data_IF_308306425024
#
_entry.id   IF_308306425024
#
_cell.length_a   1.000
_cell.length_b   1.000
_cell.length_c   1.000
_cell.angle_alpha   90.00
_cell.angle_beta   90.00
_cell.angle_gamma   90.00
#
_symmetry.space_group_name_H-M   'P 1'
#
loop_
_entity.id
_entity.type
_entity.pdbx_description
1 polymer ?
#
# COMPACT_ATOMS: atom_id res chain seq x y z
N UNK A 1 5.41 13.41 11.34
CA UNK A 1 4.93 12.78 9.54
C UNK A 1 5.88 12.53 9.02
N UNK A 2 5.40 11.21 8.52
CA UNK A 2 6.19 10.63 7.52
C UNK A 2 5.86 10.78 6.34
N UNK A 3 6.93 10.53 5.53
CA UNK A 3 6.87 10.59 4.21
C UNK A 3 7.10 9.06 3.57
N UNK A 4 6.32 8.29 3.13
CA UNK A 4 6.79 6.95 2.43
C UNK A 4 6.07 7.26 0.89
N UNK A 5 7.35 5.99 -0.02
CA UNK A 5 7.07 6.11 -1.15
C UNK A 5 6.60 4.34 -1.74
N UNK A 6 5.35 5.07 -2.24
CA UNK A 6 4.66 3.57 -2.90
C UNK A 6 5.21 3.30 -4.14
N UNK A 7 6.07 1.95 -4.62
CA UNK A 7 6.23 1.39 -5.65
C UNK A 7 4.82 0.35 -6.39
N UNK A 8 4.05 1.17 -7.39
CA UNK A 8 2.87 0.02 -8.57
C UNK A 8 3.57 -0.58 -8.91
N UNK A 9 2.68 -1.93 -9.11
CA UNK A 9 3.02 -2.89 -9.78
C UNK A 9 3.52 -2.52 -11.44
N UNK A 10 3.44 -1.19 -11.90
CA UNK A 10 3.67 -0.99 -13.27
C UNK A 10 4.91 -0.36 -13.06
N UNK A 11 5.71 -0.16 -11.91
CA UNK A 11 6.25 0.57 -12.07
C UNK A 11 6.63 1.90 -11.75
N UNK A 12 5.72 2.59 -11.67
CA UNK A 12 5.46 3.56 -11.44
C UNK A 12 5.67 4.13 -9.96
N UNK A 13 5.53 4.89 -9.13
CA UNK A 13 5.80 5.66 -7.85
C UNK A 13 4.57 6.68 -7.33
N UNK A 14 4.30 6.54 -6.07
CA UNK A 14 3.90 7.98 -5.61
C UNK A 14 4.11 8.15 -3.70
N UNK A 15 4.11 9.26 -3.65
CA UNK A 15 4.50 9.58 -1.83
C UNK A 15 3.07 9.58 -1.65
N UNK A 16 2.94 9.35 -0.44
CA UNK A 16 1.93 9.20 1.03
C UNK A 16 2.49 9.88 2.03
N UNK A 17 2.01 10.84 2.59
CA UNK A 17 2.50 11.55 3.38
C UNK A 17 1.02 11.17 4.88
N UNK A 18 2.37 10.71 6.56
CA UNK A 18 1.06 10.33 7.41
C UNK A 18 1.73 10.34 8.61
N UNK A 19 0.84 10.11 9.45
CA UNK A 19 1.25 10.28 11.11
C UNK A 19 2.93 9.18 11.53
N UNK A 20 3.52 9.48 12.25
CA UNK A 20 4.84 8.81 12.63
C UNK A 20 3.93 7.58 13.55
N UNK A 21 3.06 7.55 13.68
CA UNK A 21 1.78 6.36 14.31
C UNK A 21 0.86 5.58 13.44
N UNK A 22 1.19 6.01 12.15
CA UNK A 22 0.36 5.00 11.25
C UNK A 22 0.40 3.94 11.63
N UNK A 23 -0.96 2.77 10.97
CA UNK A 23 -0.87 1.19 10.82
C UNK A 23 -0.74 1.28 9.38
N UNK A 24 -0.39 -0.26 9.50
CA UNK A 24 -0.48 -0.95 8.02
C UNK A 24 -1.85 -0.80 7.26
N UNK A 25 -3.01 -0.81 8.55
CA UNK A 25 -4.34 -0.12 7.48
C UNK A 25 -4.59 0.88 6.91
N UNK A 26 -3.67 1.89 7.97
CA UNK A 26 -3.65 3.60 7.60
C UNK A 26 -3.27 3.76 6.31
N UNK A 27 -2.04 2.84 5.56
CA UNK A 27 -0.83 3.04 4.75
C UNK A 27 -1.88 2.57 3.96
N UNK A 28 -2.55 1.35 3.72
CA UNK A 28 -3.77 0.53 2.54
C UNK A 28 -4.29 1.74 2.54
N UNK A 29 -5.41 2.87 3.57
CA UNK A 29 -6.31 3.48 2.95
C UNK A 29 -5.57 5.01 2.17
N UNK A 30 -4.28 5.07 2.76
CA UNK A 30 -3.71 6.02 1.86
C UNK A 30 -3.07 6.07 0.48
N UNK A 31 -2.91 5.27 0.62
CA UNK A 31 -2.69 4.17 -0.91
C UNK A 31 -3.81 4.33 -1.78
N UNK A 32 -4.82 4.07 -1.61
CA UNK A 32 -6.22 3.85 -2.23
C UNK A 32 -6.60 5.33 -2.23
N UNK A 33 -6.91 5.98 -1.71
CA UNK A 33 -7.32 7.53 -1.40
C UNK A 33 -6.29 7.98 -2.07
N UNK A 34 -4.71 8.23 -2.44
CA UNK A 34 -4.35 9.02 -3.12
C UNK A 34 -4.05 8.33 -4.53
N UNK A 35 -4.07 6.79 -4.52
CA UNK A 35 -4.60 6.18 -5.87
C UNK A 35 -6.17 6.89 -6.84
N UNK A 36 -6.91 6.43 -6.27
CA UNK A 36 -8.32 7.79 -6.69
C UNK A 36 -8.00 9.15 -6.98
N UNK A 37 -7.09 9.85 -6.25
CA UNK A 37 -7.00 11.31 -6.87
C UNK A 37 -6.14 11.19 -8.07
N UNK A 38 -5.31 10.19 -8.36
CA UNK A 38 -4.30 10.60 -9.51
C UNK A 38 -4.60 10.41 -10.57
N UNK A 39 -5.29 8.73 -10.39
CA UNK A 39 -6.17 8.09 -11.44
C UNK A 39 -7.24 8.17 -12.12
N UNK A 40 -8.26 9.06 -11.52
CA UNK A 40 -9.59 9.67 -12.10
C UNK A 40 -9.47 9.93 -13.71
N UNK A 41 -8.68 11.27 -13.92
CA UNK A 41 -8.68 11.39 -15.27
C UNK A 41 -8.61 10.51 -16.05
N UNK A 42 -7.69 9.55 -16.01
CA UNK A 42 -7.01 7.89 -16.73
C UNK A 42 -7.71 7.04 -16.84
N UNK A 43 -8.67 6.84 -16.38
CA UNK A 43 -9.63 5.44 -16.18
C UNK A 43 -11.36 5.55 -16.50
N UNK A 44 -11.65 6.87 -17.00
CA UNK A 44 -12.97 7.18 -17.12
C UNK A 44 -13.90 6.48 -15.89
N UNK A 45 -15.13 5.58 -16.82
CA UNK A 45 -15.45 5.11 -15.83
C UNK A 45 -15.06 3.75 -15.17
N UNK A 46 -14.04 3.03 -15.16
CA UNK A 46 -13.39 2.38 -14.94
C UNK A 46 -12.68 2.72 -13.52
N UNK A 47 -12.70 1.67 -12.32
CA UNK A 47 -12.54 1.77 -10.98
C UNK A 47 -11.53 0.43 -10.62
N UNK A 48 -10.57 0.96 -9.70
CA UNK A 48 -9.20 -0.25 -9.20
C UNK A 48 -10.78 -0.66 -8.65
N UNK A 49 -10.46 -2.24 -8.94
CA UNK A 49 -11.22 -3.56 -7.37
C UNK A 49 -10.19 -3.56 -6.35
N UNK A 50 -10.04 -2.42 -5.85
CA UNK A 50 -9.19 -2.51 -4.30
C UNK A 50 -9.22 -3.93 -3.04
N UNK A 51 -10.53 -4.37 -3.39
CA UNK A 51 -10.70 -5.85 -2.82
C UNK A 51 -9.71 -6.68 -3.40
N UNK A 52 -9.42 -6.97 -4.75
CA UNK A 52 -9.08 -7.93 -5.79
C UNK A 52 -7.62 -7.90 -5.20
N UNK A 53 -6.91 -6.17 -4.96
CA UNK A 53 -5.42 -5.83 -4.61
C UNK A 53 -5.50 -6.97 -3.59
N UNK A 54 -5.95 -6.22 -2.62
CA UNK A 54 -5.74 -7.00 -1.48
C UNK A 54 -5.57 -7.96 -1.04
N UNK A 55 -6.68 -9.19 -2.02
CA UNK A 55 -7.06 -10.62 -1.71
C UNK A 55 -5.47 -11.33 -2.62
N UNK A 56 -5.13 -10.19 -2.99
CA UNK A 56 -4.14 -10.84 -4.20
C UNK A 56 -2.23 -10.39 -3.82
N UNK A 57 -2.15 -9.41 -3.53
CA UNK A 57 -1.26 -8.42 -2.96
C UNK A 57 -1.39 -8.18 -1.76
N UNK A 58 0.33 -7.92 -0.98
CA UNK A 58 0.53 -7.48 0.06
C UNK A 58 1.73 -6.13 0.08
N UNK A 59 1.80 -5.17 0.54
CA UNK A 59 3.02 -4.42 1.14
C UNK A 59 3.85 -5.12 1.08
N UNK A 60 5.25 -4.89 0.67
CA UNK A 60 6.79 -4.99 1.42
C UNK A 60 7.36 -4.10 1.59
N UNK A 61 8.35 -4.41 2.71
CA UNK A 61 9.61 -3.37 3.11
C UNK A 61 10.60 -4.05 2.86
N UNK A 62 11.90 -4.64 2.81
CA UNK A 62 13.08 -5.14 2.94
C UNK A 62 12.72 -6.54 2.58
N UNK A 63 12.18 -7.34 2.06
CA UNK A 63 11.88 -8.48 2.38
C UNK A 63 10.55 -8.61 3.37
N UNK A 64 10.07 -7.66 4.11
CA UNK A 64 8.97 -7.69 4.89
C UNK A 64 7.37 -7.57 4.60
N UNK A 65 6.34 -8.85 4.87
CA UNK A 65 5.02 -8.62 4.38
C UNK A 65 4.60 -7.49 5.09
N UNK A 66 3.72 -6.60 4.96
CA UNK A 66 2.62 -6.22 6.11
C UNK A 66 1.64 -6.26 5.86
N UNK A 67 1.50 -7.72 6.62
CA UNK A 67 0.06 -8.75 6.31
C UNK A 67 -0.83 -8.08 7.74
N UNK A 68 -0.14 -7.68 8.97
CA UNK A 68 -0.76 -7.03 9.66
C UNK A 68 -1.43 -5.46 9.89
N UNK A 69 -2.85 -5.90 9.89
CA UNK A 69 -3.29 -4.21 9.67
C UNK A 69 -3.11 -3.20 10.77
N UNK A 70 -2.91 -3.70 11.91
CA UNK A 70 -3.16 -3.18 13.39
C UNK A 70 -1.21 -2.72 13.38
N UNK A 71 -0.79 -3.25 12.81
CA UNK A 71 0.68 -3.09 12.87
C UNK A 71 1.52 -1.59 13.16
N UNK A 72 1.94 -0.96 13.37
CA UNK A 72 2.34 0.36 13.30
C UNK A 72 3.67 0.15 12.33
N UNK A 73 3.48 0.96 11.45
CA UNK A 73 4.54 1.30 10.23
C UNK A 73 6.54 0.88 10.65
N UNK A 74 6.67 1.78 11.86
CA UNK A 74 7.82 1.77 12.34
C UNK A 74 7.79 0.41 13.38
N UNK A 75 6.57 -0.27 13.76
CA UNK A 75 7.48 -1.89 14.05
C UNK A 75 7.80 -2.92 13.02
N UNK A 76 7.65 -2.20 11.58
CA UNK A 76 8.12 -3.27 10.78
C UNK A 76 8.97 -2.31 9.65
N UNK A 77 9.91 -1.74 10.77
CA UNK A 77 11.54 -0.98 10.20
C UNK A 77 10.67 0.00 8.88
N UNK A 78 9.77 0.73 9.26
CA UNK A 78 9.04 1.19 8.27
C UNK A 78 9.21 2.96 8.55
N UNK A 79 9.99 3.93 8.25
CA UNK A 79 10.34 5.12 8.70
C UNK A 79 10.36 5.94 7.04
N UNK A 80 10.79 7.54 8.11
CA UNK A 80 10.55 8.40 6.95
C UNK A 80 11.52 8.33 5.53
N UNK A 81 11.18 8.41 4.48
CA UNK A 81 11.65 7.83 3.32
C UNK A 81 11.65 6.35 2.83
N UNK A 82 10.62 5.59 3.34
CA UNK A 82 11.21 4.28 3.65
C UNK A 82 9.79 4.27 2.01
N UNK A 83 10.90 2.96 1.36
CA UNK A 83 10.24 2.55 0.01
C UNK A 83 9.21 1.02 0.24
N UNK A 84 7.85 1.22 -0.11
CA UNK A 84 7.12 -0.05 -0.02
C UNK A 84 6.62 -0.77 -1.20
N UNK A 85 6.35 -1.89 -1.70
CA UNK A 85 6.36 -2.29 -2.93
C UNK A 85 5.20 -3.00 -2.89
N UNK A 86 4.21 -2.98 -4.00
CA UNK A 86 3.35 -4.71 -3.99
C UNK A 86 4.09 -5.80 -4.54
N UNK A 87 3.91 -6.92 -3.75
CA UNK A 87 4.50 -7.98 -3.92
C UNK A 87 2.83 -9.01 -3.78
N UNK A 88 3.03 -10.26 -4.70
CA UNK A 88 2.08 -11.08 -4.52
C UNK A 88 2.24 -12.03 -3.71
N UNK A 89 0.48 -11.69 -3.17
CA UNK A 89 0.52 -12.72 -1.76
C UNK A 89 -0.57 -13.62 -2.37
N UNK A 90 -0.43 -14.92 -2.06
CA UNK A 90 -1.85 -15.79 -2.32
C UNK A 90 -2.14 -15.99 -0.49
N UNK A 91 -3.39 -15.43 -0.59
CA UNK A 91 -3.83 -15.96 0.26
C UNK A 91 -4.12 -17.31 -0.12
N UNK A 92 -4.43 -18.23 0.45
CA UNK A 92 -4.27 -19.71 -0.25
C UNK A 92 -6.16 -19.41 0.39
N UNK A 93 -6.64 -19.54 -0.11
CA UNK A 93 -7.95 -19.69 -0.47
C UNK A 93 -8.09 -20.94 0.09
N UNK A 94 -8.44 -21.72 1.23
CA UNK A 94 -9.06 -23.24 1.47
C UNK A 94 -10.69 -23.19 1.26
N UNK A 95 -10.67 -23.80 0.07
CA UNK A 95 -11.55 -23.94 -0.45
C UNK A 95 -12.48 -25.37 0.30
#
# INVERSE_FOLDING_TARGET
AMRLTVVKLDGTSFDVAMLNTATVKDLKMAIRKKTDEIEPEKMGHRHISWKHIWDNYCLTHQNEKLIDDNSVLSSNGICNNSKVYFSPHVMSRVY
#
